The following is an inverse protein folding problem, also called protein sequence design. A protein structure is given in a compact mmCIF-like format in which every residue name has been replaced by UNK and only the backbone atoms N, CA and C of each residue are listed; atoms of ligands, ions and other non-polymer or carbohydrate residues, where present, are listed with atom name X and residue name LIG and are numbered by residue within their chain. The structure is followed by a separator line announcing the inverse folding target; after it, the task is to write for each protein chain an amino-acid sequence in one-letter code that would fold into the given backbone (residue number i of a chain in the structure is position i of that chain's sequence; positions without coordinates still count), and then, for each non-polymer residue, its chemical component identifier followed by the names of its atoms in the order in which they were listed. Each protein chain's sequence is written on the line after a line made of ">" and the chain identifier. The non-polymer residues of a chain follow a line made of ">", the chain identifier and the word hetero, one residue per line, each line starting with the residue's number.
data_IF_138409059432
#
_entry.id   IF_138409059432
#
_cell.length_a   1.000
_cell.length_b   1.000
_cell.length_c   1.000
_cell.angle_alpha   90.00
_cell.angle_beta   90.00
_cell.angle_gamma   90.00
#
_symmetry.space_group_name_H-M   'P 1'
#
loop_
_entity.id
_entity.type
_entity.pdbx_description
1 polymer ?
#
# COMPACT_ATOMS: atom_id res chain seq x y z
N UNK A 1 -6.27 -36.54 11.60
CA UNK A 1 -6.87 -34.82 11.75
C UNK A 1 -7.05 -34.01 10.44
N UNK A 2 -8.60 -33.93 10.63
CA UNK A 2 -9.29 -33.32 9.37
C UNK A 2 -8.98 -31.84 9.22
N UNK A 3 -8.53 -31.34 8.69
CA UNK A 3 -8.15 -29.93 8.66
C UNK A 3 -9.42 -29.33 7.73
N UNK A 4 -10.77 -29.52 8.33
CA UNK A 4 -11.35 -28.50 7.57
C UNK A 4 -11.44 -27.33 6.77
N UNK A 5 -10.90 -27.44 5.70
CA UNK A 5 -10.39 -26.23 4.55
C UNK A 5 -11.53 -25.03 5.09
N UNK A 6 -12.13 -23.48 4.85
CA UNK A 6 -12.61 -22.97 4.69
C UNK A 6 -13.48 -23.05 3.85
N UNK A 7 -14.81 -22.76 4.30
CA UNK A 7 -16.35 -22.83 2.88
C UNK A 7 -16.03 -22.69 1.94
N UNK A 8 -16.46 -23.13 0.45
CA UNK A 8 -16.21 -23.06 -0.71
C UNK A 8 -16.37 -21.47 -0.96
N UNK A 9 -17.82 -20.72 0.09
CA UNK A 9 -18.61 -19.31 -0.80
C UNK A 9 -17.49 -18.75 0.21
N UNK A 10 -16.56 -19.12 0.88
CA UNK A 10 -15.62 -17.86 1.27
C UNK A 10 -14.39 -17.51 0.67
N UNK A 11 -14.26 -19.14 -0.21
CA UNK A 11 -12.65 -18.97 -1.22
C UNK A 11 -13.13 -18.04 -2.05
N UNK A 12 -14.72 -18.75 -2.88
CA UNK A 12 -15.22 -17.64 -3.90
C UNK A 12 -15.10 -16.15 -3.78
N UNK A 13 -15.57 -15.62 -2.24
CA UNK A 13 -15.91 -14.10 -1.88
C UNK A 13 -14.28 -13.31 -1.66
N UNK A 14 -13.34 -14.40 -1.34
CA UNK A 14 -11.61 -13.89 -1.34
C UNK A 14 -11.59 -13.50 -2.46
N UNK A 15 -11.66 -14.34 -3.25
CA UNK A 15 -11.14 -14.36 -5.35
C UNK A 15 -11.99 -13.15 -5.77
N UNK A 16 -13.30 -13.01 -5.49
CA UNK A 16 -13.88 -11.90 -5.95
C UNK A 16 -12.94 -10.17 -5.27
N UNK A 17 -12.88 -10.26 -3.75
CA UNK A 17 -12.59 -8.82 -3.60
C UNK A 17 -11.06 -8.72 -3.74
N UNK A 18 -10.46 -9.74 -3.96
CA UNK A 18 -8.53 -9.23 -4.82
C UNK A 18 -9.13 -8.71 -5.95
N UNK A 19 -9.79 -9.54 -6.69
CA UNK A 19 -9.86 -9.06 -8.42
C UNK A 19 -10.30 -7.83 -8.38
N UNK A 20 -11.42 -7.10 -7.11
CA UNK A 20 -11.81 -5.77 -7.30
C UNK A 20 -10.23 -4.74 -6.68
N UNK A 21 -9.91 -5.35 -5.55
CA UNK A 21 -8.53 -4.53 -4.96
C UNK A 21 -7.21 -4.47 -5.99
N UNK A 22 -7.04 -5.74 -6.93
CA UNK A 22 -6.49 -5.07 -8.35
C UNK A 22 -6.67 -4.13 -8.96
N UNK A 23 -7.97 -4.28 -9.47
CA UNK A 23 -8.97 -3.09 -9.94
C UNK A 23 -8.85 -1.68 -9.78
N UNK A 24 -9.44 -1.98 -8.76
CA UNK A 24 -9.38 -0.52 -7.97
C UNK A 24 -7.86 0.25 -8.10
N UNK A 25 -7.06 -0.77 -7.65
CA UNK A 25 -5.59 -0.34 -7.49
C UNK A 25 -5.75 1.02 -8.96
N UNK A 26 -5.41 -0.19 -10.00
CA UNK A 26 -5.07 0.00 -11.58
C UNK A 26 -6.14 1.60 -11.65
N UNK A 27 -7.19 1.33 -11.30
CA UNK A 27 -8.46 2.78 -11.65
C UNK A 27 -7.96 3.99 -10.15
N UNK A 28 -7.43 3.31 -9.43
CA UNK A 28 -6.34 4.56 -8.51
C UNK A 28 -8.28 4.79 -7.88
N UNK A 29 -8.79 3.90 -7.69
CA UNK A 29 -10.68 4.25 -7.37
C UNK A 29 -10.35 4.12 -5.57
N UNK A 30 -9.83 4.68 -4.40
CA UNK A 30 -10.17 4.82 -3.33
C UNK A 30 -11.42 4.79 -2.32
N UNK A 31 -12.51 4.93 -3.23
CA UNK A 31 -13.77 4.10 -3.31
C UNK A 31 -14.22 2.89 -3.07
N UNK A 32 -13.49 2.39 -3.77
CA UNK A 32 -13.56 0.69 -4.62
C UNK A 32 -13.14 0.25 -3.38
N UNK A 33 -11.67 0.75 -2.98
CA UNK A 33 -11.37 -0.01 -2.10
C UNK A 33 -11.64 -0.13 -0.59
N UNK A 34 -12.22 1.21 0.02
CA UNK A 34 -12.68 1.12 0.78
C UNK A 34 -14.27 0.55 1.42
N UNK A 35 -15.12 -0.37 0.31
CA UNK A 35 -16.07 -1.09 -0.19
C UNK A 35 -15.30 -2.54 0.20
N UNK A 36 -13.98 -2.78 0.36
CA UNK A 36 -13.70 -4.31 0.85
C UNK A 36 -12.91 -4.23 1.92
N UNK A 37 -12.77 -2.96 2.69
CA UNK A 37 -12.05 -3.03 3.69
C UNK A 37 -13.20 -3.61 5.16
N UNK A 38 -12.74 -4.17 6.34
CA UNK A 38 -13.68 -4.93 7.43
C UNK A 38 -13.58 -3.47 8.45
N UNK A 39 -14.48 -3.21 9.50
CA UNK A 39 -14.65 -2.36 10.24
C UNK A 39 -13.29 -1.79 10.99
N UNK A 40 -12.64 -3.04 11.28
CA UNK A 40 -11.17 -3.22 12.06
C UNK A 40 -10.10 -3.58 11.25
N UNK A 41 -10.03 -3.43 10.43
CA UNK A 41 -8.71 -3.59 8.83
C UNK A 41 -7.38 -2.62 9.68
N UNK A 42 -6.54 -3.31 9.92
CA UNK A 42 -4.82 -3.09 10.42
C UNK A 42 -4.28 -2.65 9.18
N UNK A 43 -3.66 -1.35 8.48
CA UNK A 43 -2.76 -0.97 7.71
C UNK A 43 -1.47 -0.92 7.98
N UNK A 44 -0.23 -2.29 7.61
CA UNK A 44 0.76 -1.78 7.65
C UNK A 44 1.81 -1.24 6.66
N UNK A 45 2.71 0.02 6.97
CA UNK A 45 3.55 0.73 6.25
C UNK A 45 4.67 -0.22 5.55
N UNK A 46 5.02 0.40 4.21
CA UNK A 46 6.80 0.05 4.03
C UNK A 46 7.36 0.79 4.55
N UNK A 47 7.55 1.67 5.43
CA UNK A 47 8.04 2.93 5.26
C UNK A 47 8.38 3.02 7.32
N UNK A 48 7.27 2.30 8.10
CA UNK A 48 7.97 2.67 9.34
C UNK A 48 7.04 1.80 10.16
N UNK A 49 6.98 0.69 10.99
CA UNK A 49 6.24 0.42 11.99
C UNK A 49 5.56 1.38 12.95
N UNK A 50 6.46 2.22 13.51
CA UNK A 50 5.67 3.57 14.56
C UNK A 50 4.14 4.31 14.05
N UNK A 51 3.47 4.45 12.65
CA UNK A 51 2.28 4.53 11.97
C UNK A 51 1.49 3.69 11.77
N UNK A 52 0.85 3.98 13.40
CA UNK A 52 -0.67 2.83 12.51
C UNK A 52 -2.02 3.74 12.03
N UNK A 53 -2.43 2.85 11.50
CA UNK A 53 -4.08 2.59 10.20
C UNK A 53 -4.43 1.97 10.93
N UNK A 54 -5.49 1.86 11.05
CA UNK A 54 -6.61 1.62 12.19
C UNK A 54 -7.44 1.58 11.67
N UNK A 55 -8.75 0.98 11.41
CA UNK A 55 -10.29 1.09 11.05
C UNK A 55 -10.16 1.51 9.46
N UNK A 56 -11.57 1.15 9.06
CA UNK A 56 -11.95 1.80 7.44
C UNK A 56 -12.26 2.84 6.78
N UNK A 57 -12.08 3.56 8.49
CA UNK A 57 -12.49 4.82 7.72
C UNK A 57 -10.98 5.71 7.35
N UNK A 58 -9.56 5.43 8.20
CA UNK A 58 -8.39 5.91 8.10
C UNK A 58 -7.68 5.17 7.49
N UNK A 59 -7.72 3.88 6.74
CA UNK A 59 -7.36 3.09 6.02
C UNK A 59 -7.97 3.67 4.51
N UNK A 60 -8.96 3.70 4.40
CA UNK A 60 -9.65 4.32 2.92
C UNK A 60 -9.10 5.82 3.00
N UNK A 61 -8.83 6.75 3.75
CA UNK A 61 -8.42 7.80 4.02
C UNK A 61 -6.76 8.23 3.72
N UNK A 62 -5.98 6.65 4.08
CA UNK A 62 -4.68 6.50 3.23
C UNK A 62 -5.01 6.34 1.93
N UNK A 63 -5.26 5.07 1.46
CA UNK A 63 -5.59 4.91 0.40
C UNK A 63 -6.01 6.15 -1.22
N UNK A 64 -6.74 7.24 -0.85
CA UNK A 64 -6.66 8.40 -1.69
C UNK A 64 -5.56 8.93 -1.41
N UNK A 65 -4.92 9.26 0.44
CA UNK A 65 -3.72 9.68 0.32
C UNK A 65 -2.45 8.55 -0.78
N UNK A 66 -2.69 7.69 -0.89
CA UNK A 66 -1.56 6.69 -1.82
C UNK A 66 -1.71 6.76 -3.60
N UNK A 67 -3.04 6.75 -3.69
CA UNK A 67 -3.47 7.08 -5.39
C UNK A 67 -3.17 8.58 -5.96
N UNK A 68 -3.63 9.53 -4.82
CA UNK A 68 -3.28 10.83 -5.35
C UNK A 68 -1.31 10.96 -5.19
N UNK A 69 -0.50 10.08 -5.04
CA UNK A 69 0.62 10.01 -4.99
C UNK A 69 1.29 9.02 -6.29
N UNK A 70 0.80 7.68 -6.45
CA UNK A 70 0.55 6.62 -7.27
C UNK A 70 0.29 6.83 -8.68
N UNK A 71 1.29 6.46 -9.87
CA UNK A 71 0.83 6.65 -10.93
C UNK A 71 1.14 6.04 -11.72
N UNK A 72 0.43 5.37 -12.58
CA UNK A 72 0.64 4.41 -13.72
C UNK A 72 0.74 2.74 -13.32
N UNK A 73 -0.38 2.63 -12.09
CA UNK A 73 -0.53 1.22 -11.57
C UNK A 73 -1.01 0.09 -12.19
N UNK A 74 -0.27 -1.01 -12.58
CA UNK A 74 -0.46 -2.25 -13.00
C UNK A 74 0.45 -3.14 -11.95
N UNK A 75 -1.35 -4.19 -12.31
CA UNK A 75 -1.30 -5.27 -11.52
C UNK A 75 -0.83 -6.62 -11.75
N UNK A 76 0.37 -7.48 -10.89
CA UNK A 76 -0.11 -9.12 -11.46
C UNK A 76 -1.05 -9.74 -10.98
N UNK A 77 -1.11 -11.09 -11.40
CA UNK A 77 -1.80 -12.11 -10.94
C UNK A 77 -1.65 -12.25 -9.34
N UNK A 78 -2.75 -12.87 -8.89
CA UNK A 78 -2.65 -12.91 -7.48
C UNK A 78 -2.59 -14.29 -7.02
N UNK A 79 -0.95 -14.49 -5.99
CA UNK A 79 -1.22 -15.94 -5.00
C UNK A 79 -1.92 -15.76 -4.09
N UNK A 80 -2.46 -17.07 -3.98
CA UNK A 80 -3.18 -17.08 -2.95
C UNK A 80 -2.71 -18.34 -1.89
N UNK A 81 -2.74 -18.01 -0.72
CA UNK A 81 -2.68 -19.22 0.93
C UNK A 81 -3.75 -19.03 1.53
N UNK A 82 -4.43 -19.99 1.94
CA UNK A 82 -6.12 -19.92 2.86
C UNK A 82 -6.52 -18.75 2.47
N UNK A 83 -6.88 -18.08 3.61
CA UNK A 83 -7.63 -16.61 3.25
C UNK A 83 -6.47 -15.19 2.95
N UNK A 84 -5.37 -15.53 3.11
CA UNK A 84 -4.33 -14.75 2.32
C UNK A 84 -4.38 -14.32 0.71
N UNK A 85 -3.99 -13.48 0.50
CA UNK A 85 -3.75 -12.95 -1.36
C UNK A 85 -2.36 -12.17 -1.48
N UNK A 86 -1.86 -12.35 -2.22
CA UNK A 86 -0.95 -11.53 -2.71
C UNK A 86 -0.86 -11.32 -4.11
N UNK A 87 -0.70 -9.83 -4.34
CA UNK A 87 -0.38 -9.68 -5.87
C UNK A 87 1.21 -8.50 -5.25
N UNK A 88 1.51 -8.26 -6.81
CA UNK A 88 2.22 -7.52 -6.93
C UNK A 88 2.07 -6.27 -7.77
N UNK A 89 2.39 -5.19 -7.86
CA UNK A 89 2.56 -3.85 -8.95
C UNK A 89 3.54 -3.39 -9.33
N UNK A 90 3.84 -2.76 -10.43
CA UNK A 90 4.33 -1.79 -10.54
C UNK A 90 3.69 0.11 -10.83
N UNK A 91 4.63 0.85 -10.36
CA UNK A 91 3.83 2.44 -10.36
C UNK A 91 5.11 2.96 -10.41
N UNK A 92 4.36 4.50 -10.37
CA UNK A 92 5.61 5.24 -10.66
C UNK A 92 5.23 6.26 -9.72
N UNK A 93 6.24 6.95 -9.31
CA UNK A 93 5.96 8.31 -7.74
C UNK A 93 7.14 9.53 -8.10
N UNK A 94 6.48 10.55 -8.90
CA UNK A 94 7.35 11.74 -9.36
C UNK A 94 8.02 11.49 -10.38
N UNK A 95 7.94 10.33 -11.51
CA UNK A 95 8.74 10.05 -12.36
C UNK A 95 9.54 8.90 -11.93
N UNK A 96 9.82 8.03 -10.64
CA UNK A 96 10.68 7.39 -10.19
C UNK A 96 9.26 6.06 -10.22
N UNK A 97 10.07 5.29 -10.79
CA UNK A 97 9.80 3.51 -10.77
C UNK A 97 9.93 2.87 -9.09
N UNK A 98 8.70 2.31 -9.36
CA UNK A 98 8.68 1.73 -7.92
C UNK A 98 7.83 -0.30 -8.39
N UNK A 99 8.33 -1.37 -7.57
CA UNK A 99 7.68 -2.08 -7.38
C UNK A 99 7.09 -2.48 -6.01
N UNK A 100 6.16 -3.11 -5.73
CA UNK A 100 5.20 -3.39 -4.66
C UNK A 100 4.71 -4.65 -4.36
N UNK A 101 4.63 -5.26 -3.06
CA UNK A 101 4.01 -6.28 -3.30
C UNK A 101 2.85 -5.96 -2.04
N UNK A 102 1.55 -6.30 -1.94
CA UNK A 102 0.60 -6.45 -1.01
C UNK A 102 0.70 -7.92 -0.98
N UNK A 103 0.15 -8.02 0.51
CA UNK A 103 0.01 -9.02 1.19
C UNK A 103 -1.31 -8.86 2.12
N UNK A 104 -2.26 -9.63 1.46
CA UNK A 104 -3.84 -9.16 2.21
C UNK A 104 -4.64 -10.56 2.83
N UNK A 105 -4.78 -10.48 4.26
CA UNK A 105 -5.56 -11.03 4.60
C UNK A 105 -7.11 -11.20 4.58
N UNK A 106 -7.96 -12.12 4.85
CA UNK A 106 -9.46 -11.75 4.29
C UNK A 106 -10.08 -12.45 5.66
N UNK A 107 -11.29 -11.59 5.82
CA UNK A 107 -12.34 -12.57 6.79
C UNK A 107 -13.17 -13.25 6.55
N UNK A 108 -13.89 -14.34 6.55
CA UNK A 108 -15.24 -14.83 6.16
C UNK A 108 -15.66 -14.78 5.14
N UNK A 109 -15.95 -13.07 4.88
CA UNK A 109 -17.10 -12.09 4.39
C UNK A 109 -16.27 -11.87 2.86
N UNK A 110 -14.76 -11.87 2.98
CA UNK A 110 -14.17 -10.89 2.14
C UNK A 110 -13.53 -10.46 2.37
N UNK A 111 -13.97 -9.59 3.21
CA UNK A 111 -13.22 -8.04 3.61
C UNK A 111 -12.22 -7.75 3.98
N UNK A 112 -11.09 -6.92 3.97
CA UNK A 112 -10.10 -7.03 4.25
C UNK A 112 -9.56 -7.08 5.43
N UNK A 113 -9.20 -7.40 6.49
CA UNK A 113 -8.64 -7.12 7.89
C UNK A 113 -6.98 -7.10 7.89
N UNK A 114 -6.28 -7.56 7.31
CA UNK A 114 -4.67 -6.86 7.39
C UNK A 114 -4.08 -6.46 5.59
N UNK A 115 -3.55 -5.51 5.92
CA UNK A 115 -3.21 -5.02 4.36
C UNK A 115 -1.72 -4.30 5.37
N UNK A 116 -0.54 -5.22 4.13
CA UNK A 116 0.29 -4.96 4.27
C UNK A 116 0.96 -5.06 2.93
N UNK A 117 2.14 -4.08 3.12
CA UNK A 117 3.10 -3.58 1.54
C UNK A 117 4.87 -3.85 1.94
N UNK A 118 4.93 -4.34 0.83
CA UNK A 118 6.73 -4.13 0.62
C UNK A 118 6.69 -3.28 -0.52
N UNK A 119 7.92 -2.36 -0.77
CA UNK A 119 8.41 -1.63 -1.86
C UNK A 119 9.39 -1.76 -2.20
N UNK A 120 10.48 -1.99 -3.27
CA UNK A 120 11.69 -1.67 -3.60
C UNK A 120 11.50 -1.05 -5.13
N UNK A 121 12.63 -0.50 -5.34
CA UNK A 121 13.74 -0.31 -5.06
C UNK A 121 14.13 0.70 -3.93
N UNK A 122 14.90 0.97 -3.50
CA UNK A 122 15.40 1.89 -2.24
C UNK A 122 15.26 3.22 -2.78
N UNK A 123 15.69 3.73 -4.13
CA UNK A 123 15.37 4.83 -4.20
C UNK A 123 13.81 4.91 -4.73
N UNK A 124 12.74 3.91 -5.13
CA UNK A 124 11.69 4.53 -5.02
C UNK A 124 10.66 4.29 -3.71
N UNK A 125 11.95 4.12 -2.73
CA UNK A 125 10.62 3.89 -1.06
C UNK A 125 11.04 4.85 -0.95
N UNK A 126 11.78 5.42 -1.13
CA UNK A 126 12.54 6.83 -0.74
C UNK A 126 11.55 8.03 -1.50
N UNK A 127 11.26 7.93 -2.96
CA UNK A 127 10.81 8.72 -3.29
C UNK A 127 8.83 8.73 -2.73
N UNK A 128 8.55 7.74 -2.71
CA UNK A 128 7.49 7.77 -2.20
C UNK A 128 7.29 8.12 -0.54
N UNK A 129 8.55 7.76 0.18
CA UNK A 129 8.71 8.36 1.62
C UNK A 129 8.94 9.98 1.52
N UNK A 130 9.40 10.45 0.26
CA UNK A 130 9.36 11.94 0.46
C UNK A 130 7.77 12.60 -0.23
N UNK A 131 6.63 11.57 -0.31
CA UNK A 131 5.05 12.17 -1.30
C UNK A 131 4.53 11.88 -0.37
N UNK A 132 4.28 10.52 0.59
CA UNK A 132 3.08 10.64 0.96
C UNK A 132 2.84 10.67 2.49
N UNK A 133 3.82 10.60 3.75
CA UNK A 133 4.22 11.07 4.66
C UNK A 133 3.72 12.97 4.36
N UNK A 134 4.10 13.46 4.04
CA UNK A 134 3.72 15.37 4.63
C UNK A 134 2.51 15.28 4.13
N UNK A 135 1.06 14.41 2.72
CA UNK A 135 0.16 14.33 2.67
C UNK A 135 -0.70 13.93 3.89
N UNK A 136 -0.03 12.80 4.22
CA UNK A 136 -1.08 11.90 5.68
C UNK A 136 -1.17 12.92 6.77
N UNK A 137 0.41 13.59 6.96
CA UNK A 137 0.20 14.74 7.82
C UNK A 137 -0.41 16.14 7.71
N UNK A 138 -0.81 16.45 6.09
CA UNK A 138 -1.85 17.52 5.89
C UNK A 138 -3.19 17.26 6.23
N UNK A 139 -3.72 16.13 6.26
CA UNK A 139 -4.63 15.55 5.88
C UNK A 139 -5.35 15.35 8.01
N UNK A 140 -4.02 15.25 8.59
CA UNK A 140 -4.50 14.66 10.13
C UNK A 140 -3.96 15.55 10.53
N UNK A 141 -3.67 17.02 10.26
CA UNK A 141 -2.58 17.71 11.24
C UNK A 141 -3.02 19.23 10.53
N UNK A 142 -3.13 19.16 9.48
CA UNK A 142 -3.25 20.36 8.43
C UNK A 142 -2.30 20.80 7.70
N UNK A 143 -2.49 21.49 6.94
CA UNK A 143 -1.45 22.22 5.57
C UNK A 143 0.18 22.36 6.13
N UNK A 144 0.10 23.61 7.24
CA UNK A 144 1.12 23.54 7.94
C UNK A 144 2.09 22.41 8.48
N UNK A 145 2.17 21.21 9.25
CA UNK A 145 2.53 20.26 9.65
C UNK A 145 2.93 19.69 8.40
N UNK A 146 1.85 19.23 7.29
CA UNK A 146 2.32 18.75 5.88
C UNK A 146 3.54 19.21 5.11
N UNK A 147 3.88 20.87 5.09
CA UNK A 147 4.62 21.25 4.72
C UNK A 147 6.10 20.98 5.75
N UNK A 148 5.85 21.07 7.21
CA UNK A 148 7.18 20.91 8.01
C UNK A 148 7.85 19.44 7.63
N UNK A 149 6.84 18.55 7.00
CA UNK A 149 7.26 16.56 7.48
C UNK A 149 8.16 16.67 5.92
N UNK A 150 7.44 17.59 4.95
CA UNK A 150 7.85 17.75 3.38
C UNK A 150 9.41 18.38 3.32
N UNK A 151 10.05 19.56 4.70
CA UNK A 151 10.85 19.78 4.53
C UNK A 151 11.89 19.07 4.95
N UNK A 152 10.84 18.31 5.81
CA UNK A 152 12.65 16.81 6.39
C UNK A 152 12.44 15.76 5.66
N UNK A 153 11.71 15.48 5.27
CA UNK A 153 11.31 14.41 4.06
C UNK A 153 12.49 14.11 2.86
N UNK A 154 12.56 15.52 2.18
CA UNK A 154 12.85 16.04 0.88
C UNK A 154 14.82 15.51 0.73
N UNK A 155 15.21 16.08 1.87
CA UNK A 155 16.88 15.99 1.67
C UNK A 155 17.25 14.63 1.93
N UNK A 156 16.87 13.59 2.63
CA UNK A 156 16.79 12.19 3.03
C UNK A 156 16.52 11.19 1.60
N UNK A 157 15.44 11.22 1.33
CA UNK A 157 15.24 10.86 -0.40
C UNK A 157 16.12 10.93 -0.91
N UNK A 158 16.49 12.51 -1.40
CA UNK A 158 17.80 12.98 -2.14
C UNK A 158 18.63 11.88 -1.92
N UNK A 159 19.14 11.59 -0.39
CA UNK A 159 20.70 11.28 -0.39
C UNK A 159 20.68 9.51 -0.89
N UNK A 160 19.32 9.04 -0.49
CA UNK A 160 18.87 7.35 -0.44
C UNK A 160 18.84 7.40 -2.07
N UNK A 161 18.28 8.33 -3.08
CA UNK A 161 18.41 7.98 -4.28
C UNK A 161 19.21 8.45 -5.10
N UNK A 162 20.29 8.87 -4.13
CA UNK A 162 22.15 8.98 -4.59
C UNK A 162 22.59 8.05 -4.27
N UNK A 163 22.86 7.66 -3.59
CA UNK A 163 23.13 6.55 -2.72
C UNK A 163 23.04 4.96 -3.91
N UNK A 164 22.03 4.99 -3.95
CA UNK A 164 20.68 3.48 -4.90
C UNK A 164 21.82 3.53 -6.13
N UNK A 165 21.86 4.83 -6.79
CA UNK A 165 22.74 4.95 -7.93
C UNK A 165 24.38 4.93 -7.85
N UNK A 166 24.88 5.31 -6.72
CA UNK A 166 26.20 5.32 -7.12
C UNK A 166 26.47 3.82 -6.29
N UNK A 167 26.37 3.64 -5.36
CA UNK A 167 26.68 2.52 -4.41
C UNK A 167 27.16 1.02 -5.25
N UNK A 168 26.20 1.06 -6.67
CA UNK A 168 26.64 -0.07 -7.23
C UNK A 168 27.40 -0.19 -8.52
N UNK A 169 27.78 1.14 -8.39
CA UNK A 169 29.18 1.12 -9.65
C UNK A 169 30.25 0.88 -8.84
N UNK A 170 30.13 1.01 -7.60
CA UNK A 170 31.49 0.80 -6.56
C UNK A 170 31.61 -1.06 -6.45
N UNK A 171 30.83 -1.45 -6.81
CA UNK A 171 30.79 -3.07 -5.96
C UNK A 171 30.69 -3.80 -7.63
#
# INVERSE_FOLDING_TARGET
>A
MSVSGPPATSTSAIATAITALRAAGERRDPGAVAELLAPDVVFHSPITERLRFEGREEVAALHRDIFAVLEDINTTEPLALGDTRSFSFRARVRGVELEAINLVRFNSYGQIVDFKVFVRPLAGLATLFAALPPRVAARRRGRLHGAFVAAFARPVALVLRAADRLTPRLI
#
